data_IF_053444470675
#
_entry.id   IF_053444470675
#
_cell.length_a   1.000
_cell.length_b   1.000
_cell.length_c   1.000
_cell.angle_alpha   90.00
_cell.angle_beta   90.00
_cell.angle_gamma   90.00
#
_symmetry.space_group_name_H-M   'P 1'
#
loop_
_entity.id
_entity.type
_entity.pdbx_description
1 polymer ?
#
# COMPACT_ATOMS: atom_id res chain seq x y z
N UNK A 1 8.19 19.22 10.99
CA UNK A 1 8.29 18.08 10.31
C UNK A 1 7.25 17.37 10.78
N UNK A 2 6.75 16.62 10.20
CA UNK A 2 5.51 15.42 10.27
C UNK A 2 6.08 14.03 10.54
N UNK A 3 6.10 14.20 11.92
CA UNK A 3 6.53 12.43 12.51
C UNK A 3 5.42 11.55 12.01
N UNK A 4 5.93 10.44 11.03
CA UNK A 4 4.86 9.66 10.06
C UNK A 4 4.99 8.32 11.02
N UNK A 5 3.83 7.68 11.94
CA UNK A 5 3.72 6.70 12.37
C UNK A 5 3.64 5.29 11.56
N UNK A 6 5.45 5.52 10.91
CA UNK A 6 4.88 3.88 10.10
C UNK A 6 4.47 2.89 10.62
N UNK A 7 4.16 1.62 9.98
CA UNK A 7 3.57 0.49 9.97
C UNK A 7 4.24 -0.07 9.01
N UNK A 8 4.82 -1.52 9.37
CA UNK A 8 5.03 -2.76 8.42
C UNK A 8 3.90 -3.80 8.80
N UNK A 9 3.90 -4.85 8.06
CA UNK A 9 3.10 -6.11 8.17
C UNK A 9 4.15 -6.66 9.15
N UNK A 10 3.56 -7.26 9.98
CA UNK A 10 3.88 -8.39 10.96
C UNK A 10 4.85 -9.83 10.53
N UNK A 11 4.39 -9.80 9.35
CA UNK A 11 5.11 -11.10 8.59
C UNK A 11 6.09 -10.64 7.87
N UNK A 12 6.86 -9.42 7.86
CA UNK A 12 7.86 -8.61 7.59
C UNK A 12 9.11 -8.95 8.28
N UNK A 13 10.28 -9.61 8.00
CA UNK A 13 11.01 -10.27 8.56
C UNK A 13 11.89 -9.19 9.19
N UNK A 14 12.55 -9.10 10.55
CA UNK A 14 13.77 -8.62 11.26
C UNK A 14 14.90 -8.11 10.10
N UNK A 15 15.07 -6.47 9.41
CA UNK A 15 15.71 -5.80 8.34
C UNK A 15 15.04 -6.20 7.70
N UNK A 16 14.46 -7.02 7.20
CA UNK A 16 13.87 -6.69 5.81
C UNK A 16 13.30 -5.09 4.98
N UNK A 17 13.32 -4.99 4.18
CA UNK A 17 13.04 -4.07 3.49
C UNK A 17 11.45 -4.23 3.39
N UNK A 18 10.21 -3.31 3.34
CA UNK A 18 8.55 -3.80 3.21
C UNK A 18 8.00 -2.84 2.78
N UNK A 19 7.10 -3.17 2.38
CA UNK A 19 6.09 -1.85 2.65
C UNK A 19 5.33 -1.27 4.07
N UNK A 20 5.65 0.09 4.36
CA UNK A 20 5.41 1.04 4.70
C UNK A 20 4.21 1.95 4.99
N UNK A 21 3.14 1.73 5.88
CA UNK A 21 2.16 2.68 5.58
C UNK A 21 2.25 3.56 6.58
N UNK A 22 1.93 5.05 6.74
CA UNK A 22 1.88 5.44 7.55
C UNK A 22 0.06 6.77 7.35
N UNK A 23 -0.50 6.69 8.58
CA UNK A 23 -1.98 7.93 7.93
C UNK A 23 -1.68 9.41 9.08
N UNK A 24 -2.24 10.33 7.91
CA UNK A 24 -1.96 11.92 8.97
C UNK A 24 -3.80 11.68 9.06
N UNK A 25 -4.06 13.15 9.38
CA UNK A 25 -5.20 13.68 9.56
C UNK A 25 -5.79 13.72 8.02
N UNK A 26 -5.11 13.70 6.80
CA UNK A 26 -6.25 13.53 5.88
C UNK A 26 -5.89 12.97 4.48
N UNK A 27 -4.31 11.87 4.58
CA UNK A 27 -4.13 11.40 3.57
C UNK A 27 -3.57 9.82 4.57
N UNK A 28 -3.50 9.20 3.60
CA UNK A 28 -2.35 7.57 3.34
C UNK A 28 -1.25 7.97 2.90
N UNK A 29 0.01 7.65 3.28
CA UNK A 29 1.30 7.69 2.59
C UNK A 29 1.96 5.78 2.89
N UNK A 30 2.04 5.82 1.70
CA UNK A 30 2.85 4.45 1.41
C UNK A 30 4.41 4.35 0.52
N UNK A 31 5.42 3.77 1.66
CA UNK A 31 6.81 3.54 1.05
C UNK A 31 7.60 2.44 1.24
N UNK A 32 8.55 2.31 0.97
CA UNK A 32 9.30 0.98 0.50
C UNK A 32 10.72 1.42 0.60
N UNK A 33 11.23 0.98 1.98
CA UNK A 33 12.54 1.07 1.95
C UNK A 33 13.57 1.01 0.87
N UNK A 34 13.73 -0.19 0.54
CA UNK A 34 14.84 -0.79 -0.46
C UNK A 34 14.11 0.05 -1.66
N UNK A 35 13.13 0.93 -2.26
CA UNK A 35 12.59 1.38 -3.33
C UNK A 35 14.10 2.57 -3.71
N UNK A 36 14.84 2.23 -4.75
CA UNK A 36 15.47 3.05 -5.40
C UNK A 36 15.57 4.95 -5.69
N UNK A 37 13.78 4.85 -5.81
CA UNK A 37 13.39 6.07 -5.68
C UNK A 37 13.24 6.93 -4.72
N UNK A 38 13.45 5.90 -3.78
CA UNK A 38 13.01 6.82 -2.03
C UNK A 38 11.38 7.47 -1.77
N UNK A 39 10.55 6.73 -2.95
CA UNK A 39 9.39 7.48 -3.26
C UNK A 39 8.17 7.24 -2.20
N UNK A 40 7.61 8.35 -1.72
CA UNK A 40 6.38 8.14 -1.01
C UNK A 40 5.26 8.02 -1.80
N UNK A 41 4.46 7.23 -1.80
CA UNK A 41 3.19 7.57 -2.46
C UNK A 41 2.55 8.14 -1.09
N UNK A 42 1.12 9.53 -1.64
CA UNK A 42 0.61 9.90 -0.93
C UNK A 42 -1.17 10.02 -1.45
N UNK A 43 -2.01 9.15 -0.85
CA UNK A 43 -2.97 8.65 -0.81
C UNK A 43 -4.67 9.17 -0.55
N UNK A 44 -5.40 8.87 -0.60
CA UNK A 44 -6.60 9.15 0.60
C UNK A 44 -6.80 8.01 1.32
N UNK A 45 -7.38 8.02 2.27
CA UNK A 45 -8.00 6.88 3.33
C UNK A 45 -8.80 6.23 2.52
N UNK A 46 -9.85 6.83 1.74
CA UNK A 46 -10.67 5.85 0.88
C UNK A 46 -10.21 5.29 -0.43
N UNK A 47 -9.34 5.32 -0.50
CA UNK A 47 -8.56 4.73 -2.12
C UNK A 47 -7.48 3.54 -1.35
N UNK A 48 -7.03 3.82 -0.39
CA UNK A 48 -6.48 2.86 0.57
C UNK A 48 -7.10 1.96 1.07
N UNK A 49 -8.67 1.83 1.74
CA UNK A 49 -9.63 0.98 2.44
C UNK A 49 -10.01 0.77 0.69
N UNK A 50 -9.96 0.59 -0.04
CA UNK A 50 -10.65 0.38 -1.09
C UNK A 50 -9.53 -0.79 -1.51
N UNK A 51 -8.40 -0.34 -1.68
CA UNK A 51 -7.00 -1.38 -1.70
C UNK A 51 -6.97 -3.17 -0.52
N UNK A 52 -7.22 -2.29 0.06
CA UNK A 52 -7.68 -3.38 1.66
C UNK A 52 -8.59 -4.41 1.25
N UNK A 53 -9.73 -3.91 0.89
CA UNK A 53 -11.01 -4.38 0.96
C UNK A 53 -10.34 -5.59 -0.25
N UNK A 54 -9.70 -5.40 -1.87
CA UNK A 54 -9.83 -5.92 -2.68
C UNK A 54 -8.68 -6.97 -2.64
N UNK A 55 -7.80 -6.59 -1.98
CA UNK A 55 -6.57 -7.87 -1.10
C UNK A 55 -6.85 -8.86 0.00
N UNK A 56 -8.16 -8.17 0.22
CA UNK A 56 -8.51 -9.38 1.13
C UNK A 56 -9.78 -10.43 0.16
N UNK A 57 -9.89 -10.10 -0.78
CA UNK A 57 -10.88 -11.06 -1.88
C UNK A 57 -12.22 -10.53 -1.47
N UNK A 58 -12.67 -9.91 -0.64
CA UNK A 58 -14.33 -8.93 -0.10
C UNK A 58 -14.52 -8.37 -1.15
N UNK A 59 -14.07 -7.90 -1.91
CA UNK A 59 -14.59 -7.20 -3.22
C UNK A 59 -14.49 -8.21 -4.29
N UNK A 60 -15.54 -8.43 -5.03
CA UNK A 60 -15.57 -8.34 -6.55
C UNK A 60 -14.94 -6.95 -7.43
N UNK A 61 -14.05 -7.26 -7.88
CA UNK A 61 -13.39 -6.46 -9.09
C UNK A 61 -14.35 -5.61 -9.64
N UNK A 62 -15.43 -4.80 -9.54
CA UNK A 62 -16.53 -3.96 -9.86
C UNK A 62 -16.15 -2.99 -11.20
N UNK A 63 -15.73 -3.84 -12.06
CA UNK A 63 -15.16 -3.18 -13.47
C UNK A 63 -16.05 -1.45 -13.73
N UNK A 64 -14.85 -0.44 -13.66
CA UNK A 64 -15.37 1.10 -13.67
C UNK A 64 -15.17 2.09 -12.26
N UNK A 65 -15.11 1.31 -11.08
CA UNK A 65 -14.50 2.37 -10.14
C UNK A 65 -13.11 2.32 -9.78
N UNK A 66 -12.36 2.86 -10.22
CA UNK A 66 -10.58 3.46 -9.76
C UNK A 66 -10.89 3.21 -8.67
N UNK A 67 -9.70 2.46 -7.80
CA UNK A 67 -9.62 2.33 -6.69
C UNK A 67 -8.53 3.48 -6.15
N UNK A 68 -8.25 4.07 -7.08
CA UNK A 68 -7.18 5.36 -6.88
C UNK A 68 -6.15 5.18 -6.48
N UNK A 69 -5.90 3.61 -5.99
CA UNK A 69 -4.58 3.06 -5.94
C UNK A 69 -4.50 1.69 -6.92
N UNK A 70 -3.42 1.97 -7.85
CA UNK A 70 -3.07 1.04 -8.96
C UNK A 70 -2.20 0.20 -8.73
N UNK A 71 -1.91 -0.99 -8.48
CA UNK A 71 -0.89 -1.95 -8.47
C UNK A 71 -0.22 -2.67 -9.67
N UNK A 72 0.47 -2.53 -10.01
CA UNK A 72 1.34 -3.18 -11.46
C UNK A 72 1.96 -4.43 -11.59
N UNK A 73 1.85 -5.86 -11.60
CA UNK A 73 3.08 -6.56 -11.64
C UNK A 73 3.84 -6.55 -12.56
N UNK A 74 4.91 -6.57 -12.51
CA UNK A 74 5.93 -6.79 -13.71
C UNK A 74 6.04 -8.17 -13.43
N UNK A 75 6.81 -8.34 -14.98
CA UNK A 75 7.79 -9.70 -15.00
C UNK A 75 9.19 -9.93 -14.21
N UNK A 76 9.89 -8.84 -14.25
CA UNK A 76 11.11 -9.63 -13.08
C UNK A 76 10.87 -9.24 -11.52
N UNK A 77 9.63 -9.93 -10.91
CA UNK A 77 9.04 -10.07 -9.40
C UNK A 77 9.20 -8.62 -8.88
N UNK A 78 8.69 -7.33 -10.05
CA UNK A 78 8.69 -6.35 -9.96
C UNK A 78 7.20 -6.19 -9.48
N UNK A 79 6.66 -5.19 -8.17
CA UNK A 79 5.11 -4.59 -8.46
C UNK A 79 5.89 -3.18 -8.22
N UNK A 80 4.58 -2.32 -8.30
CA UNK A 80 4.43 -0.60 -8.71
C UNK A 80 3.36 -0.41 -8.08
N UNK A 81 3.15 0.26 -7.02
CA UNK A 81 1.53 0.87 -6.29
C UNK A 81 1.87 2.24 -6.53
N UNK A 82 0.88 2.80 -7.26
CA UNK A 82 0.72 4.33 -7.67
C UNK A 82 -0.56 4.65 -7.36
N UNK A 83 -1.08 5.94 -7.46
CA UNK A 83 -1.85 6.70 -7.35
C UNK A 83 -2.83 7.30 -8.67
N UNK A 84 -3.87 6.70 -9.34
CA UNK A 84 -4.65 6.92 -10.12
C UNK A 84 -4.61 8.58 -10.44
N UNK A 85 -4.48 9.04 -9.58
CA UNK A 85 -4.92 10.70 -9.37
C UNK A 85 -3.54 11.65 -9.52
N UNK A 86 -2.56 10.97 -9.78
CA UNK A 86 -1.00 11.67 -9.46
C UNK A 86 -0.47 10.54 -10.22
N UNK A 87 -0.48 10.88 -11.46
CA UNK A 87 0.32 9.99 -12.67
C UNK A 87 2.08 10.43 -12.57
N UNK A 88 2.94 9.63 -11.70
CA UNK A 88 4.13 10.08 -12.02
C UNK A 88 4.86 9.69 -10.84
N UNK A 89 4.36 9.62 -9.72
CA UNK A 89 4.48 8.88 -8.38
C UNK A 89 4.18 7.30 -8.31
N UNK A 90 5.33 6.28 -7.92
CA UNK A 90 5.20 4.78 -7.92
C UNK A 90 6.23 4.22 -7.03
N UNK A 91 5.60 3.88 -5.77
CA UNK A 91 6.62 3.07 -4.97
C UNK A 91 6.73 1.93 -5.96
N UNK A 92 8.09 1.16 -5.74
CA UNK A 92 8.53 0.17 -6.17
C UNK A 92 9.14 -1.09 -4.55
N UNK A 93 8.20 -2.38 -5.51
CA UNK A 93 8.72 -3.08 -4.25
C UNK A 93 8.69 -5.12 -4.90
N UNK A 94 8.91 -5.96 -4.28
CA UNK A 94 9.28 -7.26 -5.42
C UNK A 94 7.95 -7.73 -4.53
N UNK A 95 7.66 -9.36 -5.45
CA UNK A 95 6.56 -10.18 -4.96
C UNK A 95 6.49 -10.61 -3.57
N UNK A 96 7.99 -10.93 -3.28
CA UNK A 96 8.21 -11.83 -1.68
C UNK A 96 7.32 -10.44 -0.54
N UNK A 97 7.95 -9.32 -1.05
CA UNK A 97 7.45 -8.18 -0.21
C UNK A 97 6.45 -8.14 0.36
N UNK A 98 5.54 -7.81 -1.21
CA UNK A 98 4.33 -7.41 -1.87
C UNK A 98 3.49 -8.29 -0.60
N UNK A 99 3.73 -9.96 -1.08
CA UNK A 99 2.97 -11.10 -0.45
C UNK A 99 3.01 -10.77 1.05
N UNK A 100 3.93 -10.36 1.48
CA UNK A 100 4.45 -10.51 2.99
C UNK A 100 2.67 -8.56 3.72
N UNK A 101 2.78 -8.22 2.71
CA UNK A 101 2.07 -6.76 3.27
C UNK A 101 0.44 -7.39 3.07
N UNK A 102 -0.01 -8.32 1.46
CA UNK A 102 -1.29 -9.08 1.40
C UNK A 102 -1.44 -9.73 2.38
N UNK A 103 -0.63 -10.57 3.68
CA UNK A 103 -0.79 -11.35 4.19
C UNK A 103 -1.23 -10.45 5.62
N UNK A 104 -0.39 -9.66 5.79
CA UNK A 104 -0.68 -8.54 7.03
C UNK A 104 -2.13 -8.18 6.77
N UNK A 105 -2.19 -7.71 5.42
CA UNK A 105 -3.77 -7.27 5.13
C UNK A 105 -4.66 -8.24 5.75
N UNK A 106 -5.13 -9.59 5.26
CA UNK A 106 -5.60 -10.92 5.22
C UNK A 106 -5.54 -10.91 6.43
N UNK A 107 -4.83 -10.38 7.67
CA UNK A 107 -4.56 -10.60 8.57
C UNK A 107 -5.69 -9.52 9.63
N UNK A 108 -5.85 -7.91 9.38
CA UNK A 108 -6.52 -7.15 10.00
C UNK A 108 -5.57 -6.10 10.28
N UNK A 109 -4.20 -6.46 10.22
CA UNK A 109 -3.57 -5.73 10.84
C UNK A 109 -3.54 -4.05 10.51
N UNK A 110 -3.95 -3.97 9.17
CA UNK A 110 -4.20 -2.87 8.38
C UNK A 110 -5.92 -1.66 9.20
N UNK A 111 -6.74 -2.39 9.50
CA UNK A 111 -8.20 -2.08 9.32
C UNK A 111 -8.47 -1.48 9.99
N UNK A 112 -7.68 -0.50 10.91
CA UNK A 112 -7.94 0.51 11.69
C UNK A 112 -7.59 1.97 11.05
N UNK A 113 -6.80 2.07 9.70
CA UNK A 113 -6.74 2.64 8.69
C UNK A 113 -8.53 3.18 7.90
N UNK A 114 -8.83 2.13 7.60
CA UNK A 114 -10.45 2.26 7.28
C UNK A 114 -11.31 3.27 8.26
N UNK A 115 -11.40 2.63 9.54
CA UNK A 115 -12.10 3.57 10.55
C UNK A 115 -12.08 5.37 10.08
N UNK A 116 -11.39 5.55 9.11
CA UNK A 116 -11.13 7.33 9.60
C UNK A 116 -11.90 7.98 8.38
N UNK A 117 -12.58 7.19 7.20
CA UNK A 117 -13.31 7.42 6.28
C UNK A 117 -14.69 8.48 6.57
#
# INVERSE_FOLDING_TARGET
MHTFHWQMSSYCGEGESCVHVAATARAIHITESADPSGAILTTTPGAFSTLVQALKGEREVTVGRPTGIEVVLGEDNTVRIRAAATPGTAVTTDRPRWDTFVRGVRAGEFDHFLART
#
